data_IF_836338113390
#
_entry.id   IF_836338113390
#
_cell.length_a   1.000
_cell.length_b   1.000
_cell.length_c   1.000
_cell.angle_alpha   90.00
_cell.angle_beta   90.00
_cell.angle_gamma   90.00
#
_symmetry.space_group_name_H-M   'P 1'
#
loop_
_entity.id
_entity.type
_entity.pdbx_description
1 polymer ?
#
# COMPACT_ATOMS: atom_id res chain seq x y z
N UNK A 1 -30.77 -50.55 -35.83
CA UNK A 1 -30.35 -49.11 -35.76
C UNK A 1 -29.81 -49.24 -34.62
N UNK A 2 -28.81 -48.93 -34.27
CA UNK A 2 -28.10 -48.48 -32.79
C UNK A 2 -28.02 -47.17 -32.91
N UNK A 3 -28.52 -47.06 -31.00
CA UNK A 3 -28.58 -45.64 -30.89
C UNK A 3 -27.39 -44.76 -30.15
N UNK A 4 -27.54 -43.50 -30.42
CA UNK A 4 -26.15 -42.98 -30.02
C UNK A 4 -25.51 -42.63 -28.63
N UNK A 5 -24.46 -42.89 -28.02
CA UNK A 5 -24.39 -42.78 -26.96
C UNK A 5 -23.85 -41.56 -27.22
N UNK A 6 -24.27 -40.04 -26.51
CA UNK A 6 -23.41 -38.96 -26.66
C UNK A 6 -22.47 -38.86 -25.55
N UNK A 7 -21.02 -38.82 -25.96
CA UNK A 7 -19.90 -38.48 -25.22
C UNK A 7 -20.34 -37.05 -25.33
N UNK A 8 -20.60 -35.67 -24.08
CA UNK A 8 -20.13 -34.53 -24.06
C UNK A 8 -18.89 -34.87 -23.37
N UNK A 9 -17.52 -34.02 -23.84
CA UNK A 9 -16.99 -33.68 -23.49
C UNK A 9 -16.61 -33.08 -22.11
N UNK A 10 -16.35 -33.32 -20.86
CA UNK A 10 -15.93 -32.76 -19.54
C UNK A 10 -14.97 -31.68 -19.73
N UNK A 11 -15.68 -30.64 -19.36
CA UNK A 11 -15.29 -29.13 -19.55
C UNK A 11 -14.18 -29.08 -18.32
N UNK A 12 -12.98 -29.14 -18.38
CA UNK A 12 -11.77 -29.12 -17.22
C UNK A 12 -12.21 -27.71 -16.62
N UNK A 13 -12.25 -27.46 -15.54
CA UNK A 13 -12.42 -26.00 -15.06
C UNK A 13 -11.09 -25.10 -15.36
N UNK A 14 -10.97 -24.02 -15.47
CA UNK A 14 -10.33 -23.38 -15.87
C UNK A 14 -9.01 -22.90 -14.86
N UNK A 15 -7.65 -23.56 -15.12
CA UNK A 15 -7.14 -23.71 -13.92
C UNK A 15 -6.95 -22.74 -13.29
N UNK A 16 -7.24 -22.46 -12.22
CA UNK A 16 -6.78 -21.26 -11.22
C UNK A 16 -5.30 -20.79 -11.27
N UNK A 17 -5.41 -19.22 -11.74
CA UNK A 17 -4.16 -18.73 -12.23
C UNK A 17 -3.52 -18.31 -10.75
N UNK A 18 -2.53 -19.47 -10.64
CA UNK A 18 -1.73 -19.42 -9.12
C UNK A 18 -1.74 -18.19 -8.76
N UNK A 19 -2.34 -17.88 -7.13
CA UNK A 19 -2.22 -17.01 -6.39
C UNK A 19 -0.84 -16.08 -6.62
N UNK A 20 -0.33 -14.81 -6.01
CA UNK A 20 1.11 -14.17 -6.26
C UNK A 20 1.03 -14.50 -4.84
N UNK A 21 2.56 -14.73 -4.36
CA UNK A 21 2.72 -14.92 -3.15
C UNK A 21 2.58 -13.87 -2.19
N UNK A 22 2.30 -13.79 -0.95
CA UNK A 22 2.12 -12.76 -0.17
C UNK A 22 3.22 -12.10 0.33
N UNK A 23 3.40 -10.63 0.61
CA UNK A 23 4.22 -9.88 1.06
C UNK A 23 3.87 -9.17 1.92
N UNK A 24 4.27 -8.71 3.23
CA UNK A 24 3.56 -7.42 4.01
C UNK A 24 3.98 -6.56 3.96
N UNK A 25 2.90 -5.26 4.35
CA UNK A 25 3.25 -3.61 4.02
C UNK A 25 2.27 -3.41 4.67
N UNK A 26 2.50 -2.21 5.37
CA UNK A 26 1.73 -1.49 6.10
C UNK A 26 0.21 -1.08 6.33
N UNK A 27 -0.36 -1.51 5.23
CA UNK A 27 -1.51 -1.30 4.94
C UNK A 27 -1.91 -2.94 5.49
N UNK A 28 -1.33 -3.82 4.92
CA UNK A 28 -1.93 -5.52 5.19
C UNK A 28 -1.45 -5.95 6.64
N UNK A 29 -0.45 -5.20 7.30
CA UNK A 29 -0.10 -5.28 8.57
C UNK A 29 -1.18 -4.80 9.44
N UNK A 30 -1.94 -3.44 8.89
CA UNK A 30 -2.74 -2.80 9.18
C UNK A 30 -4.09 -3.60 9.56
N UNK A 31 -4.47 -3.96 8.82
CA UNK A 31 -5.72 -4.64 8.09
C UNK A 31 -5.86 -6.09 8.84
N UNK A 32 -5.02 -6.36 9.14
CA UNK A 32 -4.64 -7.96 10.23
C UNK A 32 -5.36 -7.53 11.51
N UNK A 33 -4.38 -6.52 11.80
CA UNK A 33 -4.02 -6.11 13.64
C UNK A 33 -5.37 -5.17 13.60
N UNK A 34 -6.19 -4.60 12.98
CA UNK A 34 -7.81 -4.17 12.83
C UNK A 34 -8.29 -5.19 12.69
N UNK A 35 -8.74 -6.20 11.67
CA UNK A 35 -9.50 -7.43 11.83
C UNK A 35 -8.66 -8.65 11.23
N UNK A 36 -8.61 -9.79 11.43
CA UNK A 36 -7.90 -11.14 10.61
C UNK A 36 -8.96 -11.76 9.55
N UNK A 37 -10.82 -10.86 9.62
CA UNK A 37 -11.13 -11.41 8.58
C UNK A 37 -11.20 -10.30 7.27
N UNK A 38 -10.82 -9.09 7.73
CA UNK A 38 -10.66 -7.93 6.81
C UNK A 38 -9.46 -8.06 6.01
N UNK A 39 -7.98 -8.82 6.43
CA UNK A 39 -7.18 -8.92 6.06
C UNK A 39 -7.57 -10.02 5.04
N UNK A 40 -7.98 -11.03 5.20
CA UNK A 40 -8.51 -12.02 4.56
C UNK A 40 -8.99 -11.52 3.48
N UNK A 41 -10.27 -11.41 3.55
CA UNK A 41 -11.42 -10.54 2.16
C UNK A 41 -10.54 -10.08 0.92
N UNK A 42 -9.44 -8.70 1.99
CA UNK A 42 -8.68 -7.84 0.84
C UNK A 42 -7.48 -8.39 0.44
N UNK A 43 -6.86 -9.13 1.26
CA UNK A 43 -5.16 -9.51 0.58
C UNK A 43 -5.21 -10.90 0.29
N UNK A 44 -5.93 -12.25 0.23
CA UNK A 44 -6.37 -13.57 -0.22
C UNK A 44 -7.11 -13.47 -0.74
N UNK A 45 -8.52 -12.83 -0.64
CA UNK A 45 -9.80 -13.45 -1.47
C UNK A 45 -9.94 -11.89 -2.69
N UNK A 46 -9.07 -10.77 -2.56
CA UNK A 46 -9.43 -9.75 -2.82
C UNK A 46 -10.89 -9.39 -3.48
N UNK A 47 -11.09 -9.34 -3.21
CA UNK A 47 -12.60 -9.23 -2.71
C UNK A 47 -12.18 -7.68 -3.45
N UNK A 48 -13.16 -7.09 -4.34
CA UNK A 48 -13.23 -5.15 -4.83
C UNK A 48 -13.60 -4.73 -3.87
N UNK A 49 -13.28 -3.55 -3.58
CA UNK A 49 -14.02 -2.63 -2.53
C UNK A 49 -14.36 -1.25 -3.63
N UNK A 50 -15.00 -0.21 -3.26
CA UNK A 50 -15.76 0.46 -3.96
C UNK A 50 -14.36 1.40 -3.91
N UNK A 51 -13.45 2.35 -4.76
CA UNK A 51 -12.99 3.27 -4.26
C UNK A 51 -13.90 4.79 -4.07
N UNK A 52 -12.72 5.23 -3.14
CA UNK A 52 -13.10 6.19 -2.30
C UNK A 52 -12.82 7.44 -2.79
N UNK A 53 -13.85 9.07 -3.01
CA UNK A 53 -12.37 10.54 -3.62
C UNK A 53 -11.68 10.64 -2.75
N UNK A 54 -11.57 10.34 -1.21
CA UNK A 54 -10.14 10.30 -0.94
C UNK A 54 -9.24 9.31 -1.61
N UNK A 55 -9.17 8.49 -1.65
CA UNK A 55 -8.01 7.24 -2.23
C UNK A 55 -7.64 8.16 -3.67
N UNK A 56 -8.90 8.01 -4.20
CA UNK A 56 -8.65 8.71 -5.63
C UNK A 56 -7.54 9.80 -5.89
N UNK A 57 -7.97 11.00 -5.19
CA UNK A 57 -7.19 12.45 -4.71
C UNK A 57 -5.88 11.91 -4.34
N UNK A 58 -5.60 11.11 -3.50
CA UNK A 58 -4.34 10.90 -2.60
C UNK A 58 -3.78 10.64 -4.18
N UNK A 59 -4.04 9.14 -4.64
CA UNK A 59 -3.02 8.92 -5.88
C UNK A 59 -3.04 9.53 -7.03
N UNK A 60 -3.80 10.77 -7.36
CA UNK A 60 -3.25 11.74 -8.17
C UNK A 60 -2.93 13.21 -8.03
N UNK A 61 -2.65 13.08 -6.12
CA UNK A 61 -1.48 14.19 -6.04
C UNK A 61 0.11 13.53 -5.55
N UNK A 62 -0.44 12.18 -5.45
CA UNK A 62 0.99 11.45 -4.97
C UNK A 62 1.69 11.70 -6.68
N UNK A 63 0.88 10.85 -7.92
CA UNK A 63 1.59 11.01 -9.26
C UNK A 63 1.88 12.39 -9.57
N UNK A 64 1.32 13.56 -9.30
CA UNK A 64 1.93 14.89 -9.58
C UNK A 64 3.11 15.23 -9.04
N UNK A 65 3.05 14.54 -7.69
CA UNK A 65 4.28 15.26 -6.76
C UNK A 65 5.43 14.78 -7.39
N UNK A 66 5.58 12.78 -7.77
CA UNK A 66 6.56 12.06 -8.66
C UNK A 66 6.76 12.99 -9.55
N UNK A 67 6.01 13.59 -10.77
CA UNK A 67 6.00 14.04 -12.15
C UNK A 67 6.88 15.02 -11.58
N UNK A 68 6.69 16.44 -10.47
CA UNK A 68 7.35 17.40 -10.05
C UNK A 68 8.77 17.30 -10.03
N UNK A 69 8.80 16.01 -8.93
CA UNK A 69 10.39 16.06 -8.90
C UNK A 69 11.44 14.85 -10.21
N UNK A 70 10.42 14.47 -10.92
CA UNK A 70 10.92 14.33 -12.48
C UNK A 70 11.39 15.53 -13.15
N UNK A 71 11.21 16.45 -13.36
CA UNK A 71 11.35 17.81 -13.90
C UNK A 71 12.58 18.91 -13.11
N UNK A 72 13.80 18.92 -14.11
CA UNK A 72 14.47 20.26 -13.60
C UNK A 72 14.32 21.17 -12.67
N UNK A 73 15.45 21.28 -11.73
CA UNK A 73 15.37 22.13 -10.49
C UNK A 73 14.04 23.52 -10.32
N UNK A 74 14.64 24.10 -11.15
CA UNK A 74 14.34 25.31 -11.71
C UNK A 74 13.03 25.55 -12.37
N UNK A 75 12.69 24.14 -12.93
CA UNK A 75 11.10 24.06 -13.27
C UNK A 75 9.99 23.97 -12.36
N UNK A 76 10.52 23.04 -11.07
CA UNK A 76 9.87 22.62 -10.00
C UNK A 76 8.78 23.68 -9.34
N UNK A 77 7.85 24.38 -9.91
CA UNK A 77 7.22 25.40 -9.26
C UNK A 77 5.76 24.44 -9.55
N UNK A 78 4.87 26.07 -8.07
CA UNK A 78 3.82 25.21 -8.03
C UNK A 78 2.54 25.76 -9.32
N UNK A 79 2.57 25.95 -9.97
CA UNK A 79 2.06 26.14 -11.80
C UNK A 79 2.74 25.37 -11.87
N UNK A 80 3.64 24.26 -12.02
CA UNK A 80 4.11 23.13 -12.95
C UNK A 80 3.39 22.16 -12.54
N UNK A 81 3.51 21.80 -10.77
CA UNK A 81 2.53 20.68 -10.12
C UNK A 81 1.16 21.16 -10.77
N UNK A 82 0.79 22.01 -10.38
CA UNK A 82 -0.37 21.89 -10.79
C UNK A 82 -1.49 21.83 -11.86
N UNK A 83 -0.17 21.84 -13.30
CA UNK A 83 -0.33 21.34 -14.46
C UNK A 83 -0.09 19.80 -14.63
N UNK A 84 0.39 18.99 -14.13
CA UNK A 84 0.15 17.99 -13.92
C UNK A 84 -0.98 17.15 -13.61
N UNK A 85 -1.86 17.53 -12.80
CA UNK A 85 -3.29 16.87 -12.18
C UNK A 85 -4.11 16.86 -13.46
N UNK A 86 -3.95 17.64 -14.61
CA UNK A 86 -5.26 16.94 -15.65
C UNK A 86 -4.85 15.81 -16.55
N UNK A 87 -3.29 16.11 -17.07
CA UNK A 87 -2.92 14.97 -17.77
C UNK A 87 -2.90 13.62 -16.69
N UNK A 88 -2.70 13.44 -15.34
CA UNK A 88 -2.39 11.89 -14.78
C UNK A 88 -3.94 11.81 -14.35
N UNK A 89 -4.84 12.70 -14.29
CA UNK A 89 -5.85 12.24 -13.95
C UNK A 89 -6.94 11.85 -15.33
N UNK A 90 -6.53 11.86 -16.76
CA UNK A 90 -7.12 11.27 -17.85
C UNK A 90 -6.44 10.09 -17.85
N UNK A 91 -4.34 9.96 -17.39
CA UNK A 91 -4.22 8.36 -17.51
C UNK A 91 -4.78 7.72 -16.68
N UNK A 92 -5.10 8.00 -15.60
CA UNK A 92 -5.83 7.26 -14.63
C UNK A 92 -7.26 6.65 -14.46
N UNK A 93 -8.23 7.52 -15.21
CA UNK A 93 -9.46 7.56 -16.06
C UNK A 93 -9.37 6.57 -17.21
N UNK A 94 -8.39 6.58 -17.94
CA UNK A 94 -7.79 5.60 -18.98
C UNK A 94 -7.77 4.05 -18.57
N UNK A 95 -6.87 3.91 -17.53
CA UNK A 95 -6.51 3.15 -17.04
C UNK A 95 -7.83 2.68 -15.62
N UNK A 96 -8.95 3.02 -15.54
CA UNK A 96 -10.39 2.93 -14.76
C UNK A 96 -11.16 4.05 -14.90
N UNK A 97 -12.05 3.06 -15.48
CA UNK A 97 -13.25 3.87 -16.46
C UNK A 97 -14.11 4.13 -15.15
N UNK A 98 -14.02 3.33 -13.98
CA UNK A 98 -15.54 3.52 -13.38
C UNK A 98 -14.94 4.67 -12.35
N UNK A 99 -13.69 5.72 -12.65
CA UNK A 99 -13.76 7.28 -11.84
C UNK A 99 -14.51 8.00 -12.90
N UNK A 100 -15.17 7.88 -13.68
CA UNK A 100 -16.10 8.69 -14.32
C UNK A 100 -17.44 8.67 -13.37
N UNK A 101 -17.58 7.87 -12.82
CA UNK A 101 -19.33 7.38 -11.71
C UNK A 101 -18.45 7.98 -10.80
N UNK A 102 -17.66 7.75 -10.26
CA UNK A 102 -16.64 8.08 -9.14
C UNK A 102 -16.64 10.42 -9.06
N UNK A 103 -15.99 10.41 -10.08
CA UNK A 103 -15.89 11.85 -10.41
C UNK A 103 -16.69 12.22 -11.75
N UNK A 104 -17.85 12.68 -11.52
CA UNK A 104 -18.55 13.22 -13.06
C UNK A 104 -17.91 13.96 -13.44
N UNK A 105 -18.05 14.94 -14.73
CA UNK A 105 -16.92 15.93 -15.33
C UNK A 105 -17.94 16.83 -14.90
N UNK A 106 -18.90 16.86 -13.99
CA UNK A 106 -19.48 18.49 -13.79
C UNK A 106 -19.10 18.86 -11.84
N UNK A 107 -18.21 17.70 -11.60
CA UNK A 107 -17.75 17.31 -9.97
C UNK A 107 -16.04 17.81 -10.93
N UNK A 108 -15.22 17.51 -11.32
CA UNK A 108 -14.04 17.29 -11.92
C UNK A 108 -12.97 18.69 -11.29
N UNK A 109 -13.69 19.97 -11.81
CA UNK A 109 -13.31 20.75 -11.32
C UNK A 109 -13.27 21.04 -10.19
N UNK A 110 -13.99 20.79 -9.35
CA UNK A 110 -14.08 21.25 -7.46
C UNK A 110 -12.99 20.15 -7.27
N UNK A 111 -12.90 19.40 -8.25
CA UNK A 111 -11.98 17.64 -7.57
C UNK A 111 -10.43 18.27 -7.71
N UNK A 112 -10.46 18.54 -8.72
CA UNK A 112 -9.00 19.11 -9.38
C UNK A 112 -8.66 20.50 -8.50
N UNK A 113 -9.44 21.66 -7.75
CA UNK A 113 -9.42 22.35 -7.01
C UNK A 113 -8.70 21.73 -5.47
N UNK A 114 -9.43 20.44 -5.52
CA UNK A 114 -9.06 20.31 -3.65
C UNK A 114 -7.58 19.54 -4.07
N UNK A 115 -7.54 18.70 -4.94
CA UNK A 115 -6.02 18.35 -5.33
C UNK A 115 -4.97 19.94 -5.97
N UNK A 116 -5.40 20.69 -6.04
CA UNK A 116 -4.36 22.04 -6.49
C UNK A 116 -4.48 22.64 -4.61
N UNK A 117 -5.03 22.48 -3.80
CA UNK A 117 -4.90 23.20 -2.25
C UNK A 117 -4.11 21.69 -1.45
N UNK A 118 -4.13 20.50 -2.11
CA UNK A 118 -2.94 20.07 -1.30
C UNK A 118 -1.80 20.14 -1.90
N UNK A 119 -1.36 20.16 -3.33
CA UNK A 119 -0.36 20.51 -3.69
C UNK A 119 0.24 21.86 -3.22
N UNK A 120 -0.89 22.88 -3.09
CA UNK A 120 -0.33 24.12 -2.47
C UNK A 120 0.43 23.93 -1.15
N UNK A 121 -0.63 22.99 -0.44
CA UNK A 121 0.07 22.35 1.03
C UNK A 121 2.06 21.99 0.93
N UNK A 122 1.99 21.29 0.11
CA UNK A 122 3.23 20.41 -0.18
C UNK A 122 4.09 22.24 -0.53
N UNK A 123 3.93 22.65 -1.40
CA UNK A 123 5.07 24.07 -1.44
C UNK A 123 4.53 24.88 -0.47
N UNK A 124 4.17 25.16 0.68
CA UNK A 124 4.43 25.62 1.98
C UNK A 124 4.87 24.96 2.93
N UNK A 125 5.38 23.81 2.74
CA UNK A 125 6.81 23.01 3.75
C UNK A 125 7.68 22.38 2.81
N UNK A 126 8.01 22.51 1.71
CA UNK A 126 9.00 21.98 1.05
C UNK A 126 9.22 23.12 -0.17
N UNK A 127 10.53 23.36 -0.35
CA UNK A 127 11.24 23.82 -1.42
C UNK A 127 12.30 23.05 -3.01
N UNK A 128 11.06 22.69 -3.46
CA UNK A 128 11.34 21.45 -4.62
C UNK A 128 12.36 21.95 -5.20
N UNK A 129 12.53 23.14 -5.20
CA UNK A 129 14.22 23.68 -6.74
C UNK A 129 15.63 23.59 -5.63
N UNK A 130 15.33 23.13 -4.23
CA UNK A 130 16.50 23.24 -3.24
C UNK A 130 17.17 22.02 -3.69
N UNK A 131 16.76 21.23 -3.48
CA UNK A 131 17.26 19.85 -3.89
C UNK A 131 17.18 18.64 -4.80
N UNK A 132 17.44 17.62 -5.15
CA UNK A 132 17.24 16.39 -5.98
C UNK A 132 16.72 15.29 -4.98
N UNK A 133 15.82 14.87 -4.88
CA UNK A 133 15.61 13.35 -4.12
C UNK A 133 16.76 12.19 -4.70
N UNK A 134 16.94 11.47 -3.82
CA UNK A 134 17.61 9.71 -3.81
C UNK A 134 17.33 9.25 -4.94
N UNK A 135 16.25 8.63 -4.14
CA UNK A 135 15.26 7.76 -5.36
C UNK A 135 13.51 8.65 -4.82
N UNK A 136 12.43 8.03 -6.15
CA UNK A 136 11.11 8.45 -5.73
C UNK A 136 10.42 7.31 -6.12
N UNK A 137 9.01 6.86 -5.03
CA UNK A 137 8.58 5.45 -6.01
C UNK A 137 9.38 4.63 -5.74
N UNK A 138 9.95 4.58 -4.35
CA UNK A 138 11.25 3.72 -4.08
C UNK A 138 10.81 2.31 -3.96
N UNK A 139 10.36 1.12 -5.16
CA UNK A 139 10.43 0.07 -4.88
C UNK A 139 10.65 -1.00 -4.05
N UNK A 140 10.27 -1.24 -3.22
CA UNK A 140 10.55 -2.09 -1.83
C UNK A 140 9.94 -3.45 -2.18
N UNK A 141 10.89 -4.49 -2.10
CA UNK A 141 10.87 -6.09 -2.29
C UNK A 141 11.41 -6.78 -2.39
N UNK A 142 11.73 -7.51 -0.78
CA UNK A 142 12.49 -8.34 -0.46
C UNK A 142 12.15 -9.04 0.79
N UNK A 143 12.86 -10.19 1.34
CA UNK A 143 12.94 -10.93 2.46
C UNK A 143 13.77 -9.97 3.46
N UNK A 144 13.17 -10.05 4.86
CA UNK A 144 13.68 -10.07 6.22
C UNK A 144 14.64 -10.78 6.33
N UNK A 145 16.02 -10.27 7.25
CA UNK A 145 16.30 -11.47 8.03
C UNK A 145 16.09 -12.82 8.77
N UNK A 146 14.55 -12.11 9.11
CA UNK A 146 13.65 -12.94 10.06
C UNK A 146 13.09 -13.90 9.09
N UNK A 147 12.84 -13.96 7.72
CA UNK A 147 11.94 -14.51 7.42
C UNK A 147 10.61 -13.60 6.60
N UNK A 148 10.51 -12.47 7.17
CA UNK A 148 8.81 -11.44 6.37
C UNK A 148 9.15 -11.56 5.40
N UNK A 149 8.29 -11.68 4.77
CA UNK A 149 8.42 -10.93 3.24
C UNK A 149 7.72 -9.69 3.10
N UNK A 150 8.47 -8.61 2.54
CA UNK A 150 7.74 -7.26 2.45
C UNK A 150 7.55 -6.96 0.90
N UNK A 151 6.52 -6.05 0.90
CA UNK A 151 6.66 -5.21 -0.31
C UNK A 151 5.63 -3.79 -0.31
N UNK A 152 6.36 -3.04 -0.85
CA UNK A 152 5.85 -1.80 -0.40
C UNK A 152 6.61 -0.36 -1.17
N UNK A 153 6.26 0.34 -1.00
CA UNK A 153 6.52 2.12 -1.46
C UNK A 153 6.89 2.85 -1.33
N UNK A 154 8.26 3.91 -0.97
CA UNK A 154 8.60 4.96 -0.73
C UNK A 154 8.42 5.90 -1.62
N UNK A 155 7.53 7.45 -1.02
CA UNK A 155 7.18 8.24 -1.66
C UNK A 155 8.51 8.93 -2.56
N UNK A 156 9.78 9.24 -1.73
CA UNK A 156 10.34 9.89 -1.83
C UNK A 156 11.96 9.62 -0.50
N UNK A 157 13.00 9.46 -1.49
CA UNK A 157 14.53 8.92 -0.56
C UNK A 157 15.01 10.43 -0.73
N UNK A 158 15.56 11.30 0.22
CA UNK A 158 16.51 11.83 -0.05
C UNK A 158 18.23 11.99 0.85
N UNK A 159 19.24 12.51 0.43
CA UNK A 159 19.89 11.90 0.88
C UNK A 159 21.01 13.34 0.74
N UNK A 160 21.30 14.00 2.02
CA UNK A 160 21.90 14.86 2.21
C UNK A 160 23.32 15.04 1.68
N UNK A 161 24.53 16.35 0.97
CA UNK A 161 26.09 15.54 1.08
C UNK A 161 26.44 15.26 2.37
N UNK A 162 26.05 15.62 3.27
CA UNK A 162 26.40 14.91 4.41
C UNK A 162 26.26 13.36 4.44
N UNK A 163 25.95 13.41 4.08
CA UNK A 163 25.54 11.68 3.77
C UNK A 163 24.38 11.36 4.37
N UNK A 164 23.53 12.35 5.18
CA UNK A 164 22.39 11.90 6.16
C UNK A 164 20.96 11.47 5.17
N UNK A 165 20.11 10.55 5.60
CA UNK A 165 19.31 10.22 4.80
C UNK A 165 17.67 10.38 5.49
N UNK A 166 16.83 11.10 4.69
CA UNK A 166 15.66 11.90 4.69
C UNK A 166 14.27 10.37 4.08
N UNK A 167 13.59 9.66 4.97
CA UNK A 167 12.70 9.20 4.30
C UNK A 167 11.42 10.03 4.56
N UNK A 168 10.57 10.55 3.35
CA UNK A 168 9.16 11.36 3.12
C UNK A 168 7.89 10.49 2.43
N UNK A 169 7.07 10.52 2.68
CA UNK A 169 5.83 10.04 2.43
C UNK A 169 4.80 11.07 2.70
N UNK A 170 4.17 11.17 1.66
CA UNK A 170 2.69 12.37 1.57
C UNK A 170 1.47 11.75 1.99
N UNK A 171 0.94 12.54 3.07
CA UNK A 171 -0.70 12.03 3.06
C UNK A 171 -1.10 13.49 3.05
N UNK A 172 -2.62 13.18 2.38
CA UNK A 172 -3.43 13.49 1.75
C UNK A 172 -4.37 14.11 3.11
N UNK A 173 -4.48 13.35 3.83
CA UNK A 173 -5.94 13.18 4.88
C UNK A 173 -5.42 14.22 6.03
N UNK A 174 -6.17 13.87 7.35
CA UNK A 174 -5.63 14.45 8.52
C UNK A 174 -4.41 13.86 9.15
N UNK A 175 -3.67 14.88 9.73
CA UNK A 175 -2.77 14.49 10.96
C UNK A 175 -3.81 13.63 11.71
N UNK A 176 -3.50 12.61 12.53
CA UNK A 176 -3.71 11.82 13.54
C UNK A 176 -3.36 12.69 15.04
N UNK A 177 -4.26 13.31 16.27
CA UNK A 177 -3.70 13.70 16.74
C UNK A 177 -3.15 11.97 17.77
N UNK A 178 -2.06 12.94 18.83
CA UNK A 178 -1.06 11.91 19.77
C UNK A 178 -1.49 11.01 19.68
N UNK A 179 -2.72 10.17 20.40
CA UNK A 179 -3.19 9.27 20.86
C UNK A 179 -3.55 8.11 19.77
N UNK A 180 -3.74 9.08 18.65
CA UNK A 180 -3.70 8.07 17.73
C UNK A 180 -2.83 7.49 16.50
N UNK A 181 -1.79 8.20 17.15
CA UNK A 181 -0.88 7.71 16.02
C UNK A 181 0.15 6.66 16.05
N UNK A 182 -0.28 5.81 16.21
CA UNK A 182 0.15 4.28 16.02
C UNK A 182 0.32 3.32 15.16
N UNK A 183 -0.27 3.68 13.95
CA UNK A 183 -0.62 3.29 12.55
C UNK A 183 0.39 3.98 11.99
N UNK A 184 0.61 5.41 12.07
CA UNK A 184 1.41 6.21 11.29
C UNK A 184 2.87 5.93 11.70
N UNK A 185 2.91 5.98 13.17
CA UNK A 185 4.64 5.37 13.54
C UNK A 185 4.94 4.20 13.39
N UNK A 186 3.83 3.20 13.48
CA UNK A 186 4.11 2.16 12.82
C UNK A 186 4.26 1.63 10.90
N UNK A 187 3.65 2.81 10.16
CA UNK A 187 4.45 2.44 9.32
C UNK A 187 5.53 3.18 8.71
N UNK A 188 5.99 4.29 9.82
CA UNK A 188 7.62 4.86 9.64
C UNK A 188 7.99 4.07 9.94
N UNK A 189 8.51 3.32 11.14
CA UNK A 189 9.37 2.00 11.87
C UNK A 189 9.29 0.83 10.71
N UNK A 190 8.11 0.21 10.24
CA UNK A 190 8.62 -0.35 8.96
C UNK A 190 9.00 0.01 7.82
N UNK A 191 8.72 1.19 6.89
CA UNK A 191 9.98 1.68 5.73
C UNK A 191 11.47 1.88 6.63
N UNK A 192 11.48 2.66 7.64
CA UNK A 192 12.98 2.55 8.28
C UNK A 192 13.64 1.56 8.38
N UNK A 193 13.13 -0.02 8.97
CA UNK A 193 13.60 -0.95 9.03
C UNK A 193 14.15 -1.55 7.05
N UNK A 194 13.01 -1.44 6.58
CA UNK A 194 12.85 -2.04 5.28
C UNK A 194 14.55 -1.65 4.44
N UNK A 195 14.54 -0.08 4.76
CA UNK A 195 14.95 0.50 3.84
C UNK A 195 16.72 0.53 4.54
N UNK A 196 16.34 0.15 5.77
CA UNK A 196 18.00 -0.26 6.52
C UNK A 196 18.11 -1.64 6.40
N UNK A 197 17.90 -2.76 6.43
CA UNK A 197 17.86 -4.04 5.77
C UNK A 197 18.27 -4.05 4.25
N UNK A 198 17.78 -3.54 3.44
CA UNK A 198 17.77 -3.34 1.80
C UNK A 198 19.36 -2.45 1.72
N UNK A 199 19.59 -1.57 2.71
CA UNK A 199 20.93 -0.76 2.20
C UNK A 199 21.76 -0.61 2.82
N UNK A 200 21.88 -1.50 3.94
CA UNK A 200 22.85 -1.54 5.29
C UNK A 200 22.75 -0.04 6.14
N UNK A 201 21.86 1.23 5.51
CA UNK A 201 21.88 2.50 6.47
C UNK A 201 20.66 2.20 7.16
N UNK A 202 20.44 3.00 8.11
CA UNK A 202 19.41 3.55 9.09
C UNK A 202 19.00 5.05 8.65
N UNK A 203 17.41 5.12 8.09
CA UNK A 203 17.56 6.97 8.09
C UNK A 203 17.39 7.29 9.22
N UNK A 204 18.18 8.96 9.02
CA UNK A 204 18.66 9.81 9.54
C UNK A 204 16.82 10.16 10.74
N UNK A 205 15.88 10.26 9.62
CA UNK A 205 14.98 11.04 9.45
C UNK A 205 14.02 10.40 9.00
N UNK A 206 13.19 10.27 9.52
CA UNK A 206 11.33 10.13 8.49
C UNK A 206 10.51 11.13 8.66
N UNK A 207 9.65 11.08 7.61
CA UNK A 207 8.98 12.22 7.54
C UNK A 207 7.50 11.92 6.87
N UNK A 208 6.73 12.23 7.73
CA UNK A 208 5.37 11.99 6.98
C UNK A 208 4.78 13.24 6.45
N UNK A 209 4.34 14.00 5.91
CA UNK A 209 3.86 15.32 5.01
C UNK A 209 2.34 15.25 5.15
N UNK A 210 1.83 15.80 5.95
CA UNK A 210 0.06 15.88 6.18
C UNK A 210 -0.08 17.49 5.30
N UNK A 211 -0.63 17.43 3.80
CA UNK A 211 -0.57 18.72 3.41
C UNK A 211 -1.83 19.03 3.12
N UNK A 212 -2.88 18.73 3.85
CA UNK A 212 -3.81 19.09 4.06
C UNK A 212 -3.81 20.42 5.35
N UNK A 213 -3.08 20.00 6.07
CA UNK A 213 -3.08 20.97 6.95
C UNK A 213 -1.45 21.35 7.37
N UNK A 214 -0.40 21.45 6.43
CA UNK A 214 0.55 21.70 6.20
C UNK A 214 1.44 21.70 7.54
N UNK A 215 1.69 20.70 7.73
CA UNK A 215 2.20 19.58 9.35
C UNK A 215 2.89 18.26 8.93
N UNK A 216 3.76 18.23 9.51
CA UNK A 216 4.49 17.04 9.30
C UNK A 216 4.64 16.12 11.00
N UNK A 217 4.76 14.82 11.03
CA UNK A 217 5.46 13.92 11.91
C UNK A 217 6.65 13.56 11.51
N UNK A 218 7.69 13.77 12.77
CA UNK A 218 9.13 13.23 12.34
C UNK A 218 9.14 11.97 13.25
N UNK A 219 10.31 10.89 13.06
CA UNK A 219 11.12 10.54 13.80
C UNK A 219 12.19 10.06 13.28
N UNK A 220 13.21 9.50 14.25
CA UNK A 220 14.45 9.62 14.35
C UNK A 220 14.63 8.20 14.75
N UNK A 221 14.50 6.88 14.02
CA UNK A 221 14.43 5.38 14.56
C UNK A 221 15.80 5.36 15.08
N UNK A 222 16.13 4.35 16.26
CA UNK A 222 17.49 4.09 16.31
C UNK A 222 17.56 2.09 15.89
N UNK A 223 18.46 1.72 15.67
CA UNK A 223 19.21 0.42 16.05
C UNK A 223 18.46 -0.50 16.48
N UNK A 224 18.20 -0.01 18.17
CA UNK A 224 17.58 -1.35 18.62
C UNK A 224 16.20 -1.06 18.75
N UNK A 225 15.21 -0.11 18.09
CA UNK A 225 13.76 0.14 18.14
C UNK A 225 13.63 -0.69 16.47
N UNK A 226 14.55 -0.59 15.82
CA UNK A 226 14.15 -1.11 14.11
C UNK A 226 14.67 -2.34 14.57
N UNK A 227 15.41 -3.06 15.41
CA UNK A 227 15.58 -4.45 16.33
C UNK A 227 14.53 -5.12 16.68
N UNK A 228 13.92 -4.44 17.65
CA UNK A 228 12.54 -4.89 18.47
C UNK A 228 11.33 -5.13 17.06
N UNK A 229 11.42 -4.31 16.84
CA UNK A 229 10.10 -3.53 15.48
C UNK A 229 10.36 -5.01 14.58
N UNK A 230 11.35 -5.12 13.69
CA UNK A 230 11.79 -6.69 13.07
C UNK A 230 11.47 -7.93 14.16
N UNK A 231 11.42 -8.10 15.13
CA UNK A 231 11.26 -9.49 15.97
C UNK A 231 9.44 -9.28 16.24
N UNK A 232 9.27 -8.02 16.31
CA UNK A 232 7.62 -8.01 16.16
C UNK A 232 7.06 -8.14 14.71
N UNK A 233 7.55 -7.71 14.42
CA UNK A 233 6.71 -8.11 12.55
C UNK A 233 7.32 -9.43 12.36
N UNK A 234 8.05 -10.01 12.72
CA UNK A 234 8.37 -12.03 12.82
C UNK A 234 7.14 -12.35 13.61
N UNK A 235 6.50 -12.03 14.66
CA UNK A 235 5.74 -12.87 15.13
C UNK A 235 4.13 -12.25 14.57
N UNK A 236 4.22 -11.14 14.00
CA UNK A 236 2.79 -10.47 13.43
C UNK A 236 2.84 -11.97 12.22
N UNK A 237 3.80 -11.97 11.07
CA UNK A 237 3.79 -12.87 10.67
C UNK A 237 3.70 -13.93 10.39
N UNK A 238 4.34 -14.80 11.61
CA UNK A 238 3.84 -15.99 11.84
C UNK A 238 2.14 -16.22 12.18
N UNK A 239 1.84 -15.55 12.84
CA UNK A 239 0.36 -15.27 13.12
C UNK A 239 -0.49 -15.32 11.76
N UNK A 240 0.15 -14.48 10.92
CA UNK A 240 -1.10 -14.52 9.90
C UNK A 240 -0.46 -15.61 8.73
N UNK A 241 0.12 -16.23 8.95
CA UNK A 241 0.77 -17.45 8.05
C UNK A 241 0.03 -18.51 8.95
N UNK A 242 -0.15 -18.99 9.82
CA UNK A 242 -1.25 -19.51 11.21
C UNK A 242 -2.18 -19.97 10.79
N UNK A 243 -2.77 -18.94 10.44
CA UNK A 243 -4.30 -18.46 10.45
C UNK A 243 -4.65 -18.63 8.99
N UNK A 244 -3.58 -18.02 7.84
CA UNK A 244 -3.83 -18.60 6.67
C UNK A 244 -4.00 -20.10 6.29
N UNK A 245 -2.72 -20.48 7.42
CA UNK A 245 -2.45 -22.39 6.76
C UNK A 245 -3.74 -23.18 6.57
N UNK A 246 -3.94 -22.76 8.21
CA UNK A 246 -5.36 -23.52 8.93
C UNK A 246 -6.51 -22.45 8.32
N UNK A 247 -6.84 -21.05 7.23
CA UNK A 247 -8.39 -21.01 7.25
C UNK A 247 -8.96 -19.88 8.14
N UNK A 248 -8.24 -19.89 8.89
CA UNK A 248 -8.99 -19.53 10.60
C UNK A 248 -8.92 -17.54 10.81
N UNK A 249 -9.65 -17.09 10.02
CA UNK A 249 -9.73 -15.49 10.15
C UNK A 249 -11.04 -14.98 11.11
N UNK A 250 -10.89 -14.74 12.17
CA UNK A 250 -11.68 -14.37 13.10
C UNK A 250 -12.04 -12.86 12.61
N UNK A 251 -13.35 -12.46 12.96
CA UNK A 251 -13.31 -11.39 12.68
C UNK A 251 -13.18 -10.56 14.51
N UNK A 252 -12.96 -9.34 13.96
CA UNK A 252 -12.74 -8.57 15.52
C UNK A 252 -13.75 -7.27 15.45
N UNK A 253 -14.78 -7.19 16.12
CA UNK A 253 -15.61 -6.20 15.81
C UNK A 253 -14.83 -4.96 16.82
N UNK A 254 -15.27 -3.74 16.13
CA UNK A 254 -14.70 -2.20 16.68
C UNK A 254 -15.82 -1.30 15.88
N UNK A 255 -15.36 0.06 16.11
CA UNK A 255 -16.48 1.12 16.22
C UNK A 255 -15.70 1.50 14.64
N UNK A 256 -14.75 0.68 14.37
CA UNK A 256 -14.58 0.68 12.34
C UNK A 256 -15.27 -0.12 11.89
N UNK A 257 -16.12 -1.26 12.45
CA UNK A 257 -16.91 -2.02 11.66
C UNK A 257 -18.43 -1.58 11.00
N UNK A 258 -18.42 0.40 11.37
CA UNK A 258 -19.49 0.59 10.97
C UNK A 258 -19.42 1.09 9.34
N UNK A 259 -18.05 1.43 8.72
CA UNK A 259 -17.10 2.09 7.80
C UNK A 259 -16.56 0.84 7.21
N UNK A 260 -16.59 -0.60 7.28
CA UNK A 260 -15.67 -2.01 6.63
C UNK A 260 -16.93 -2.01 5.61
N UNK A 261 -16.34 -2.04 4.44
CA UNK A 261 -16.79 -2.46 3.02
C UNK A 261 -17.41 -3.71 3.41
N UNK A 262 -17.08 -4.54 3.60
CA UNK A 262 -17.23 -6.17 4.20
C UNK A 262 -18.43 -6.58 4.63
N UNK A 263 -18.74 -5.72 5.72
CA UNK A 263 -19.79 -6.04 6.89
C UNK A 263 -20.90 -7.28 6.62
N UNK A 264 -21.28 -6.85 5.17
CA UNK A 264 -22.17 -7.67 4.46
C UNK A 264 -21.68 -9.22 4.75
N UNK A 265 -20.59 -9.44 4.20
CA UNK A 265 -20.18 -10.55 4.26
C UNK A 265 -19.37 -11.15 5.79
N UNK A 266 -19.63 -10.35 7.21
CA UNK A 266 -19.15 -10.71 8.30
C UNK A 266 -19.76 -11.90 8.85
N UNK A 267 -19.57 -12.80 9.68
CA UNK A 267 -20.18 -13.33 10.23
C UNK A 267 -21.01 -12.75 11.84
N UNK A 268 -19.96 -11.67 12.19
CA UNK A 268 -20.13 -10.90 13.66
C UNK A 268 -21.63 -10.38 13.11
N UNK A 269 -21.92 -9.95 11.86
CA UNK A 269 -22.96 -9.55 11.76
C UNK A 269 -24.22 -10.39 10.62
N UNK A 270 -24.28 -11.20 10.83
CA UNK A 270 -25.06 -11.98 10.18
C UNK A 270 -24.42 -12.83 8.91
N UNK A 271 -23.49 -12.24 7.97
CA UNK A 271 -22.63 -12.43 6.83
C UNK A 271 -22.16 -13.60 6.43
N UNK A 272 -21.98 -14.05 5.58
CA UNK A 272 -20.92 -15.15 5.09
C UNK A 272 -20.58 -14.72 3.72
N UNK A 273 -18.69 -15.26 4.57
CA UNK A 273 -17.90 -14.53 3.70
C UNK A 273 -17.70 -16.06 2.75
N UNK A 274 -17.06 -15.84 1.70
CA UNK A 274 -16.80 -16.89 0.60
C UNK A 274 -15.93 -18.02 0.68
N UNK A 275 -16.16 -18.54 0.09
CA UNK A 275 -15.38 -20.01 0.36
C UNK A 275 -13.60 -19.71 0.13
N UNK A 276 -12.85 -20.44 1.29
CA UNK A 276 -11.72 -19.95 1.23
C UNK A 276 -10.56 -20.15 0.27
N UNK A 277 -10.21 -19.65 -0.46
CA UNK A 277 -9.58 -20.27 -1.35
C UNK A 277 -8.09 -20.62 -1.54
N UNK A 278 -8.00 -21.02 -0.24
CA UNK A 278 -6.41 -21.64 0.46
C UNK A 278 -5.37 -20.48 0.56
N UNK A 279 -4.46 -21.07 1.35
CA UNK A 279 -3.24 -20.08 1.76
C UNK A 279 -2.43 -19.97 0.47
N UNK A 280 -2.02 -18.71 -0.38
CA UNK A 280 -1.50 -18.62 -1.68
C UNK A 280 0.41 -18.59 -1.28
N UNK A 281 0.55 -18.83 -0.08
CA UNK A 281 2.44 -19.00 -0.30
C UNK A 281 2.85 -17.48 0.53
N UNK A 282 3.86 -17.30 0.59
CA UNK A 282 4.70 -16.41 0.91
C UNK A 282 6.01 -15.78 -0.24
N UNK A 283 5.77 -14.76 -0.08
CA UNK A 283 7.35 -14.45 -1.28
C UNK A 283 8.49 -15.09 -0.85
N UNK A 284 9.25 -15.71 -1.52
CA UNK A 284 10.53 -16.41 -0.61
C UNK A 284 10.38 -17.82 -0.82
N UNK A 285 8.92 -18.38 -0.25
CA UNK A 285 8.65 -19.76 -0.28
C UNK A 285 8.81 -20.49 -1.72
N UNK A 286 9.80 -20.18 -2.61
CA UNK A 286 10.10 -20.90 -3.82
C UNK A 286 11.67 -22.28 -3.03
N UNK A 287 10.61 -23.35 -2.98
CA UNK A 287 11.62 -24.25 -2.22
C UNK A 287 11.87 -24.57 -3.80
N UNK A 288 13.78 -24.76 -3.40
CA UNK A 288 14.40 -25.73 -4.24
C UNK A 288 14.38 -27.30 -4.77
N UNK A 289 12.67 -27.25 -5.21
CA UNK A 289 12.19 -28.99 -5.54
C UNK A 289 12.35 -28.76 -7.07
N UNK A 290 12.55 -27.90 -8.21
CA UNK A 290 12.46 -28.13 -9.44
C UNK A 290 13.29 -28.15 -10.13
N UNK A 291 14.37 -29.07 -9.54
CA UNK A 291 15.65 -29.67 -9.97
C UNK A 291 15.80 -31.58 -9.55
N UNK A 292 14.78 -31.69 -10.72
CA UNK A 292 14.80 -33.13 -10.63
C UNK A 292 13.57 -33.66 -11.74
N UNK A 293 14.53 -33.95 -12.80
CA UNK A 293 14.07 -34.56 -14.04
C UNK A 293 14.35 -34.22 -15.11
N UNK A 294 15.60 -34.38 -15.85
CA UNK A 294 15.63 -34.78 -17.01
C UNK A 294 17.24 -35.58 -17.15
N UNK A 295 17.46 -36.58 -16.95
CA UNK A 295 18.51 -37.33 -17.45
C UNK A 295 17.83 -37.95 -19.38
#
# INVERSE_FOLDING_TARGET
MPSPTNDEPETNPPARKKARPLALSPSRASDYKQCPLLYRLRSIDKIPEPKTLAQVRGTLVHAALEDLYGMPREERTFPAAVKRLKPRWEAMRADDPELDELVPEVELHGFLSECRELLRGYFRMENPQGFDPKDREMFLNLVLPNGVPVRGFIDRVDVAPSGEVRIVDYKTGKKPKPRFQDGALFQMRFYALVYWRLTGKIPDVERLMYLKVNDSLYTSPTKQELEYFERDLGRLWAQITLDGEHGTFQPKTSKLCGWCSFQSLCPAFGGTPPEYPGWPGAMGDRNDKDTGGGN
#
